data_IF_168153729644
#
_entry.id   IF_168153729644
#
_cell.length_a   1.000
_cell.length_b   1.000
_cell.length_c   1.000
_cell.angle_alpha   90.00
_cell.angle_beta   90.00
_cell.angle_gamma   90.00
#
_symmetry.space_group_name_H-M   'P 1'
#
loop_
_entity.id
_entity.type
_entity.pdbx_description
1 polymer ?
#
# COMPACT_ATOMS: atom_id res chain seq x y z
N UNK A 1 -17.56 -13.54 10.23
CA UNK A 1 -16.31 -14.31 9.36
C UNK A 1 -16.36 -14.96 8.25
N UNK A 2 -16.10 -14.68 6.89
CA UNK A 2 -16.58 -14.97 5.84
C UNK A 2 -14.82 -15.31 5.51
N UNK A 3 -15.41 -17.19 5.09
CA UNK A 3 -13.74 -17.82 4.49
C UNK A 3 -14.09 -18.55 3.64
N UNK A 4 -13.41 -19.64 3.34
CA UNK A 4 -13.50 -20.29 1.46
C UNK A 4 -14.72 -21.78 3.09
N UNK A 5 -15.73 -22.67 1.70
CA UNK A 5 -16.40 -23.93 2.36
C UNK A 5 -15.53 -25.02 2.44
N UNK A 6 -14.32 -25.37 2.46
CA UNK A 6 -13.53 -26.36 2.23
C UNK A 6 -12.82 -26.04 3.62
N UNK A 7 -12.89 -24.53 4.15
CA UNK A 7 -12.37 -24.39 5.91
C UNK A 7 -13.13 -24.05 6.45
N UNK A 8 -14.77 -23.83 6.12
CA UNK A 8 -15.85 -23.90 6.87
C UNK A 8 -15.78 -25.36 7.48
N UNK A 9 -15.53 -26.38 6.22
CA UNK A 9 -16.29 -27.83 6.36
C UNK A 9 -14.99 -28.61 7.15
N UNK A 10 -14.20 -28.15 6.82
CA UNK A 10 -13.05 -28.75 7.81
C UNK A 10 -12.49 -28.42 9.24
N UNK A 11 -12.99 -27.18 9.78
CA UNK A 11 -13.03 -26.53 11.28
C UNK A 11 -14.36 -26.83 11.72
N UNK A 12 -15.60 -26.82 11.43
CA UNK A 12 -16.84 -26.97 11.25
C UNK A 12 -17.48 -27.24 12.82
N UNK A 13 -17.04 -27.88 13.35
CA UNK A 13 -17.15 -28.02 15.01
C UNK A 13 -16.44 -26.91 15.49
N UNK A 14 -15.10 -26.58 15.34
CA UNK A 14 -14.94 -25.20 16.11
C UNK A 14 -15.50 -24.05 15.63
N UNK A 15 -16.13 -23.82 14.45
CA UNK A 15 -16.74 -22.59 13.73
C UNK A 15 -17.75 -22.52 14.69
N UNK A 16 -19.30 -23.84 14.78
CA UNK A 16 -20.59 -23.74 15.20
C UNK A 16 -20.02 -23.24 16.49
N UNK A 17 -19.74 -24.17 17.84
CA UNK A 17 -19.20 -23.59 19.03
C UNK A 17 -18.52 -21.97 18.97
N UNK A 18 -18.31 -21.79 18.14
CA UNK A 18 -17.80 -19.95 18.28
C UNK A 18 -18.41 -19.20 17.98
N UNK A 19 -19.99 -19.27 16.73
CA UNK A 19 -21.09 -19.05 16.26
C UNK A 19 -21.91 -19.38 17.79
N UNK A 20 -22.06 -19.91 18.51
CA UNK A 20 -22.96 -20.23 19.60
C UNK A 20 -22.56 -19.14 20.58
N UNK A 21 -21.28 -19.34 21.12
CA UNK A 21 -20.72 -18.39 21.88
C UNK A 21 -20.60 -17.32 21.90
N UNK A 22 -20.30 -16.65 20.80
CA UNK A 22 -20.06 -15.37 19.87
C UNK A 22 -21.11 -14.28 19.30
N UNK A 23 -21.76 -15.08 19.25
CA UNK A 23 -23.01 -14.69 17.89
C UNK A 23 -22.23 -14.84 16.28
N UNK A 24 -21.33 -15.50 16.17
CA UNK A 24 -20.45 -15.22 14.98
C UNK A 24 -21.23 -15.74 13.71
N UNK A 25 -21.55 -14.55 12.79
CA UNK A 25 -21.98 -15.57 11.54
C UNK A 25 -20.91 -15.84 10.81
N UNK A 26 -20.92 -17.06 10.78
CA UNK A 26 -19.91 -17.28 9.48
C UNK A 26 -20.57 -17.80 7.79
N UNK A 27 -19.51 -17.57 7.67
CA UNK A 27 -20.33 -17.42 6.03
C UNK A 27 -19.49 -17.93 5.01
N UNK A 28 -19.65 -19.52 3.92
CA UNK A 28 -19.13 -20.00 3.42
C UNK A 28 -19.12 -19.57 2.16
N UNK A 29 -17.49 -19.35 1.20
CA UNK A 29 -17.40 -19.22 0.41
C UNK A 29 -17.33 -20.04 -0.74
N UNK A 30 -17.89 -20.25 -2.07
CA UNK A 30 -17.13 -21.52 -2.60
C UNK A 30 -15.81 -21.17 -3.32
N UNK A 31 -15.31 -22.15 -4.12
CA UNK A 31 -13.91 -21.74 -3.98
C UNK A 31 -13.67 -21.10 -5.87
N UNK A 32 -13.33 -20.00 -5.78
CA UNK A 32 -13.22 -19.19 -7.27
C UNK A 32 -11.97 -19.94 -7.79
N UNK A 33 -12.17 -19.78 -9.03
CA UNK A 33 -10.96 -19.95 -10.11
C UNK A 33 -9.51 -19.13 -9.35
N UNK A 34 -8.91 -20.22 -9.43
CA UNK A 34 -7.64 -19.46 -8.85
C UNK A 34 -6.91 -18.61 -10.08
N UNK A 35 -6.84 -17.15 -9.49
CA UNK A 35 -6.11 -15.99 -10.90
C UNK A 35 -4.83 -15.76 -10.07
N UNK A 36 -3.59 -14.70 -10.48
CA UNK A 36 -2.53 -14.05 -10.16
C UNK A 36 -2.84 -13.74 -8.85
N UNK A 37 -1.77 -14.48 -7.81
CA UNK A 37 -1.75 -13.80 -6.43
C UNK A 37 -2.85 -14.07 -5.44
N UNK A 38 -4.06 -14.75 -5.41
CA UNK A 38 -5.18 -15.06 -5.32
C UNK A 38 -6.50 -14.06 -4.95
N UNK A 39 -6.10 -13.09 -6.07
CA UNK A 39 -6.38 -11.19 -5.62
C UNK A 39 -8.59 -11.82 -5.83
N UNK A 40 -8.79 -12.52 -6.83
CA UNK A 40 -10.18 -12.57 -7.24
C UNK A 40 -10.80 -13.19 -6.15
N UNK A 41 -10.03 -14.33 -5.44
CA UNK A 41 -10.27 -14.86 -4.36
C UNK A 41 -10.59 -14.10 -3.14
N UNK A 42 -9.79 -13.31 -2.85
CA UNK A 42 -9.44 -12.40 -1.50
C UNK A 42 -10.77 -11.28 -1.70
N UNK A 43 -11.03 -10.98 -3.18
CA UNK A 43 -11.51 -9.47 -3.37
C UNK A 43 -13.63 -10.33 -3.14
N UNK A 44 -13.78 -11.13 -3.78
CA UNK A 44 -14.91 -12.25 -3.17
C UNK A 44 -15.56 -12.29 -1.96
N UNK A 45 -14.32 -13.06 -1.40
CA UNK A 45 -14.08 -13.21 0.18
C UNK A 45 -14.75 -11.60 0.86
N UNK A 46 -14.18 -10.63 0.19
CA UNK A 46 -14.48 -9.21 1.08
C UNK A 46 -15.35 -8.92 0.69
N UNK A 47 -15.77 -9.11 -0.61
CA UNK A 47 -17.30 -8.48 -1.11
C UNK A 47 -18.71 -8.92 -0.54
N UNK A 48 -18.25 -10.61 -0.49
CA UNK A 48 -19.80 -11.63 0.05
C UNK A 48 -19.45 -10.80 1.60
N UNK A 49 -18.56 -10.95 2.30
CA UNK A 49 -18.15 -10.53 3.80
C UNK A 49 -19.10 -9.17 3.77
N UNK A 50 -18.59 -8.18 3.04
CA UNK A 50 -19.67 -6.75 3.17
C UNK A 50 -21.17 -6.76 2.94
N UNK A 51 -21.23 -8.07 1.94
CA UNK A 51 -22.45 -7.94 1.88
C UNK A 51 -23.57 -8.37 3.01
N UNK A 52 -23.07 -9.36 3.67
CA UNK A 52 -23.68 -9.76 4.93
C UNK A 52 -23.49 -9.42 5.79
N UNK A 53 -22.53 -7.98 5.94
CA UNK A 53 -22.63 -7.33 7.43
C UNK A 53 -23.28 -6.16 7.61
N UNK A 54 -23.83 -5.64 8.81
CA UNK A 54 -24.56 -4.52 9.10
C UNK A 54 -23.91 -3.08 8.40
N UNK A 55 -24.17 -2.64 7.26
CA UNK A 55 -23.47 -1.39 6.33
C UNK A 55 -23.73 0.07 8.08
N UNK A 56 -23.82 -0.21 8.84
CA UNK A 56 -23.49 1.12 9.73
C UNK A 56 -22.59 0.82 10.65
N UNK A 57 -21.70 -0.59 10.31
CA UNK A 57 -20.68 -1.15 11.19
C UNK A 57 -19.47 -0.73 10.49
N UNK A 58 -18.05 -0.61 11.41
CA UNK A 58 -17.10 -1.24 10.92
C UNK A 58 -16.48 -2.22 10.69
N UNK A 59 -15.72 -2.38 10.02
CA UNK A 59 -14.92 -3.67 8.98
C UNK A 59 -13.93 -3.83 9.50
N UNK A 60 -13.46 -4.86 10.27
CA UNK A 60 -11.88 -5.26 10.03
C UNK A 60 -11.80 -6.82 9.08
N UNK A 61 -11.47 -5.99 8.17
CA UNK A 61 -10.50 -7.66 7.30
C UNK A 61 -9.11 -8.31 8.26
N UNK A 62 -9.04 -9.65 8.18
CA UNK A 62 -7.93 -9.91 8.13
C UNK A 62 -8.27 -11.25 8.09
N UNK A 63 -6.52 -11.88 7.86
CA UNK A 63 -6.73 -13.35 7.94
C UNK A 63 -6.91 -14.14 8.87
N UNK A 64 -7.10 -15.65 8.47
CA UNK A 64 -7.82 -16.27 9.78
C UNK A 64 -6.26 -16.78 10.37
N UNK A 65 -5.12 -16.33 9.87
CA UNK A 65 -3.87 -16.91 10.17
C UNK A 65 -2.75 -15.90 11.18
N UNK A 66 -3.55 -14.97 10.92
CA UNK A 66 -3.20 -13.58 12.03
C UNK A 66 -4.01 -12.96 13.14
N UNK A 67 -3.15 -13.39 14.28
CA UNK A 67 -3.38 -13.00 15.19
C UNK A 67 -2.61 -11.37 15.84
N UNK A 68 -4.07 -10.59 15.98
CA UNK A 68 -3.34 -9.40 16.14
C UNK A 68 -4.01 -8.82 17.36
N UNK A 69 -3.29 -7.96 17.87
CA UNK A 69 -2.94 -7.76 19.26
C UNK A 69 -3.71 -7.29 20.14
N UNK A 70 -4.70 -7.35 21.05
CA UNK A 70 -5.71 -6.41 21.57
C UNK A 70 -5.57 -5.01 21.66
N UNK A 71 -4.10 -4.43 22.42
CA UNK A 71 -4.00 -3.10 22.72
C UNK A 71 -3.78 -1.99 21.01
N UNK A 72 -3.61 -2.95 19.85
CA UNK A 72 -3.77 -2.56 18.71
C UNK A 72 -5.22 -2.47 17.88
N UNK A 73 -5.64 -2.91 18.53
CA UNK A 73 -7.22 -3.23 17.69
C UNK A 73 -7.94 -2.09 18.77
N UNK A 74 -7.72 -2.37 20.57
CA UNK A 74 -8.29 -0.81 20.96
C UNK A 74 -8.01 0.57 20.12
N UNK A 75 -6.64 0.48 20.11
CA UNK A 75 -5.93 2.18 19.49
C UNK A 75 -6.70 2.31 18.32
N UNK A 76 -6.83 1.04 17.47
CA UNK A 76 -7.61 1.70 15.80
C UNK A 76 -9.47 1.79 16.04
N UNK A 77 -9.93 0.95 17.38
CA UNK A 77 -11.34 1.13 17.64
C UNK A 77 -11.63 2.17 18.30
N UNK A 78 -10.52 3.16 18.20
CA UNK A 78 -10.60 4.62 19.19
C UNK A 78 -10.48 5.41 18.71
N UNK A 79 -9.79 5.19 17.27
CA UNK A 79 -9.15 6.61 16.81
C UNK A 79 -10.00 7.45 15.58
N UNK A 80 -9.84 8.20 15.98
CA UNK A 80 -10.38 9.78 15.33
C UNK A 80 -10.18 9.40 13.72
N UNK A 81 -10.97 8.65 12.52
CA UNK A 81 -10.96 8.37 11.56
C UNK A 81 -11.42 9.35 10.92
N UNK A 82 -11.99 11.03 10.98
CA UNK A 82 -11.90 12.16 9.95
C UNK A 82 -10.66 12.45 9.19
N UNK A 83 -11.17 13.08 8.13
CA UNK A 83 -10.80 12.92 6.85
C UNK A 83 -10.48 14.83 6.74
N UNK A 84 -9.37 14.97 6.70
CA UNK A 84 -9.26 16.95 6.68
C UNK A 84 -8.60 16.76 5.40
N UNK A 85 -9.38 17.94 4.28
CA UNK A 85 -9.01 17.71 2.97
C UNK A 85 -8.02 19.19 3.46
N UNK A 86 -6.51 18.72 2.67
CA UNK A 86 -5.66 19.97 2.64
C UNK A 86 -5.54 20.92 1.40
N UNK A 87 -5.39 21.89 1.70
CA UNK A 87 -5.21 23.22 0.51
C UNK A 87 -4.47 22.13 -0.75
N UNK A 88 -5.24 22.69 -1.60
CA UNK A 88 -5.57 22.65 -3.41
C UNK A 88 -6.41 20.89 -3.29
N UNK A 89 -7.11 20.45 -2.34
CA UNK A 89 -7.91 19.00 -2.20
C UNK A 89 -9.78 19.65 -2.68
N UNK A 90 -10.19 20.79 -2.09
CA UNK A 90 -11.08 20.91 -2.45
C UNK A 90 -12.07 20.76 -3.69
N UNK A 91 -11.81 20.42 -4.38
CA UNK A 91 -12.52 20.07 -6.11
C UNK A 91 -12.04 18.96 -6.16
N UNK A 92 -11.80 17.89 -4.91
CA UNK A 92 -11.89 16.34 -5.48
C UNK A 92 -12.80 16.04 -4.35
N UNK A 93 -13.03 14.63 -5.15
CA UNK A 93 -14.36 13.75 -5.02
C UNK A 93 -13.38 12.92 -3.92
N UNK A 94 -13.33 13.02 -2.51
CA UNK A 94 -12.46 11.92 -2.04
C UNK A 94 -13.66 10.82 -2.15
N UNK A 95 -12.33 9.46 -1.97
CA UNK A 95 -12.92 8.03 -2.23
C UNK A 95 -13.54 7.68 -1.37
N UNK A 96 -13.30 8.28 0.23
CA UNK A 96 -13.49 7.72 1.48
C UNK A 96 -14.53 8.76 1.94
N UNK A 97 -14.98 8.63 2.95
CA UNK A 97 -15.83 9.33 4.71
C UNK A 97 -14.94 9.51 5.73
N UNK A 98 -14.43 8.66 5.41
CA UNK A 98 -13.30 8.30 6.93
C UNK A 98 -12.00 7.70 6.40
N UNK A 99 -10.99 8.18 7.38
CA UNK A 99 -9.17 7.13 6.84
C UNK A 99 -9.83 5.73 6.87
N UNK A 100 -9.09 5.23 6.46
CA UNK A 100 -8.55 3.75 6.60
C UNK A 100 -7.63 3.35 7.18
N UNK A 101 -7.63 2.44 8.50
CA UNK A 101 -6.39 1.82 9.04
C UNK A 101 -6.20 0.90 8.05
N UNK A 102 -4.68 0.78 7.81
CA UNK A 102 -3.48 -0.48 7.04
C UNK A 102 -2.45 -0.85 8.21
N UNK A 103 -2.02 -1.91 7.36
CA UNK A 103 -0.97 -2.35 8.29
C UNK A 103 0.37 -2.42 6.78
N UNK A 104 1.51 -2.32 7.25
CA UNK A 104 2.89 -2.00 6.13
C UNK A 104 2.56 -1.56 4.88
N UNK A 105 2.05 0.06 4.84
CA UNK A 105 2.20 0.72 3.83
C UNK A 105 3.78 0.32 3.01
N UNK A 106 4.24 0.70 2.12
CA UNK A 106 5.49 0.20 1.62
C UNK A 106 5.82 1.56 0.91
N UNK A 107 7.06 2.44 1.33
CA UNK A 107 7.64 3.82 1.27
C UNK A 107 7.77 3.71 -0.02
N UNK A 108 8.43 3.27 -0.84
CA UNK A 108 8.85 3.31 -2.42
C UNK A 108 7.80 2.74 -3.42
N UNK A 109 7.07 2.37 -2.99
CA UNK A 109 6.06 1.68 -3.95
C UNK A 109 4.66 1.97 -3.63
N UNK A 110 3.94 3.80 -4.47
CA UNK A 110 2.59 3.76 -4.05
C UNK A 110 1.69 2.59 -4.09
N UNK A 111 1.09 2.89 -3.14
CA UNK A 111 -0.03 1.85 -2.76
C UNK A 111 -0.02 0.28 -2.52
N UNK A 112 1.35 0.09 -2.97
CA UNK A 112 1.38 -1.22 -2.13
C UNK A 112 1.16 -1.21 -0.63
N UNK A 113 0.23 -1.84 0.27
CA UNK A 113 -0.22 -1.68 1.20
C UNK A 113 -0.47 -3.39 1.54
N UNK A 114 0.20 -3.81 2.84
CA UNK A 114 0.29 -5.34 2.98
C UNK A 114 -0.99 -5.54 3.04
N UNK A 115 -1.46 -6.87 2.21
CA UNK A 115 -2.89 -7.05 2.83
C UNK A 115 -3.61 -8.18 3.65
N UNK A 116 -2.42 -8.33 4.83
CA UNK A 116 -2.62 -9.24 5.95
C UNK A 116 -4.42 -8.69 6.71
N UNK A 117 -4.34 -7.15 7.24
CA UNK A 117 -5.61 -6.73 7.69
C UNK A 117 -5.71 -5.21 7.40
N UNK A 118 -6.78 -4.79 7.48
CA UNK A 118 -6.87 -3.16 7.48
C UNK A 118 -8.72 -2.93 8.45
N UNK A 119 -8.47 -1.79 8.21
CA UNK A 119 -9.60 -1.28 9.12
C UNK A 119 -10.16 0.18 8.60
N UNK A 120 -12.10 -0.22 8.69
CA UNK A 120 -12.51 1.06 8.45
C UNK A 120 -14.36 0.69 8.20
N UNK A 121 -14.79 2.18 8.00
CA UNK A 121 -16.04 1.70 7.74
C UNK A 121 -16.74 0.88 7.10
N UNK A 122 -17.93 0.29 7.03
CA UNK A 122 -18.29 -0.05 6.12
C UNK A 122 -18.37 0.52 4.49
N UNK A 123 -18.95 1.21 4.52
CA UNK A 123 -19.17 2.26 3.23
C UNK A 123 -17.38 2.27 2.31
N UNK A 124 -16.35 2.99 2.89
CA UNK A 124 -15.29 3.25 2.63
C UNK A 124 -14.69 1.81 2.72
N UNK A 125 -14.34 0.62 3.35
CA UNK A 125 -14.26 -0.58 2.77
C UNK A 125 -14.69 -1.38 1.83
N UNK A 126 -15.91 -0.98 1.55
CA UNK A 126 -16.53 -1.49 0.18
C UNK A 126 -15.83 -1.14 -1.15
N UNK A 127 -15.20 0.14 -0.86
CA UNK A 127 -14.59 1.30 -2.28
C UNK A 127 -13.33 0.30 -2.61
N UNK A 128 -13.02 -0.63 -1.37
CA UNK A 128 -11.65 -1.52 -1.53
C UNK A 128 -11.94 -2.75 -2.53
N UNK A 129 -13.17 -3.10 -2.33
CA UNK A 129 -13.65 -4.45 -3.67
C UNK A 129 -13.20 -3.81 -5.07
N UNK A 130 -11.94 -4.76 -5.83
CA UNK A 130 -11.85 -4.46 -7.11
C UNK A 130 -11.49 -5.81 -7.83
N UNK A 131 -12.60 -5.99 -8.82
CA UNK A 131 -12.52 -6.79 -9.35
C UNK A 131 -11.74 -6.46 -10.90
N UNK A 132 -11.55 -5.46 -11.53
CA UNK A 132 -11.34 -4.78 -12.51
C UNK A 132 -9.63 -5.50 -13.15
N UNK A 133 -10.48 -6.14 -13.99
CA UNK A 133 -8.87 -7.14 -14.41
C UNK A 133 -8.24 -6.15 -15.82
N UNK A 134 -8.49 -4.92 -15.48
CA UNK A 134 -7.54 -4.02 -16.42
C UNK A 134 -6.08 -4.11 -16.05
N UNK A 135 -6.11 -4.48 -14.72
CA UNK A 135 -4.80 -4.32 -13.98
C UNK A 135 -4.08 -5.41 -14.43
N UNK A 136 -4.54 -6.98 -14.68
CA UNK A 136 -3.74 -7.81 -15.39
C UNK A 136 -3.52 -7.59 -17.21
N UNK A 137 -4.37 -6.99 -17.46
CA UNK A 137 -3.51 -6.93 -19.06
C UNK A 137 -2.87 -5.62 -19.48
N UNK A 138 -3.38 -4.77 -19.23
CA UNK A 138 -2.50 -3.36 -18.73
C UNK A 138 -0.90 -3.08 -18.44
N UNK A 139 -0.98 -3.21 -17.42
CA UNK A 139 0.25 -3.00 -16.28
C UNK A 139 0.95 -3.84 -16.18
N UNK A 140 0.56 -4.97 -16.68
CA UNK A 140 2.18 -6.50 -16.14
C UNK A 140 2.17 -6.28 -14.48
N UNK A 141 1.62 -6.28 -13.94
CA UNK A 141 1.91 -6.57 -12.43
C UNK A 141 2.48 -7.52 -11.83
N UNK A 142 3.26 -6.85 -10.61
CA UNK A 142 3.74 -8.52 -10.21
C UNK A 142 2.59 -8.76 -9.52
N UNK A 143 2.85 -10.54 -9.50
CA UNK A 143 1.90 -11.30 -8.49
C UNK A 143 1.84 -10.98 -6.97
N UNK A 144 2.93 -10.34 -6.50
CA UNK A 144 3.36 -9.91 -5.25
C UNK A 144 3.14 -8.66 -4.92
N UNK A 145 2.94 -7.81 -5.56
CA UNK A 145 2.26 -6.50 -5.88
C UNK A 145 0.73 -5.98 -6.11
N UNK A 146 0.21 -7.03 -6.48
CA UNK A 146 -1.12 -7.40 -6.94
C UNK A 146 -2.38 -6.28 -6.40
N UNK A 147 -2.00 -6.41 -4.62
CA UNK A 147 -2.93 -5.82 -3.92
C UNK A 147 -2.78 -4.10 -4.02
N UNK A 148 -1.72 -3.34 -4.54
CA UNK A 148 -1.79 -2.34 -5.05
C UNK A 148 -3.37 -1.67 -5.91
N UNK A 149 -3.27 -2.43 -6.37
CA UNK A 149 -4.96 -2.31 -7.24
C UNK A 149 -6.03 -2.39 -6.37
N UNK A 150 -6.01 -2.75 -5.13
CA UNK A 150 -7.16 -2.26 -4.24
C UNK A 150 -7.40 -1.16 -3.60
N UNK A 151 -5.93 -0.29 -3.38
CA UNK A 151 -5.71 0.71 -2.65
C UNK A 151 -5.48 2.34 -3.63
N UNK A 152 -5.11 1.73 -4.63
CA UNK A 152 -5.43 2.83 -5.86
C UNK A 152 -6.52 3.11 -6.93
N UNK A 153 -7.21 1.52 -6.57
CA UNK A 153 -8.33 2.10 -7.86
C UNK A 153 -9.35 3.24 -7.33
N UNK A 154 -9.63 3.61 -6.06
CA UNK A 154 -10.61 4.51 -5.81
C UNK A 154 -9.96 6.01 -6.57
N UNK A 155 -9.13 5.68 -6.42
CA UNK A 155 -7.75 7.48 -6.85
C UNK A 155 -7.76 7.25 -8.19
N UNK A 156 -7.98 6.33 -8.55
CA UNK A 156 -6.92 6.41 -10.40
C UNK A 156 -7.60 7.24 -11.38
N UNK A 157 -9.28 7.25 -11.54
CA UNK A 157 -9.64 8.32 -12.58
C UNK A 157 -9.47 9.77 -12.00
N UNK A 158 -9.29 10.18 -10.58
CA UNK A 158 -8.90 11.34 -10.20
C UNK A 158 -7.23 11.66 -9.98
N UNK A 159 -6.70 10.69 -10.36
CA UNK A 159 -4.83 11.56 -10.25
C UNK A 159 -3.88 10.20 -11.57
N UNK A 160 -4.35 11.02 -13.24
CA UNK A 160 -3.57 10.07 -13.81
C UNK A 160 -2.24 9.87 -13.79
N UNK A 161 -1.45 9.90 -13.11
CA UNK A 161 -0.09 10.13 -12.80
C UNK A 161 0.44 8.94 -11.92
N UNK A 162 -0.78 8.53 -11.20
CA UNK A 162 -1.12 7.32 -10.22
C UNK A 162 -1.42 5.85 -11.04
N UNK A 163 -2.22 6.11 -12.26
CA UNK A 163 -2.51 5.50 -13.42
C UNK A 163 -0.69 5.00 -14.52
N UNK A 164 0.15 6.02 -14.27
CA UNK A 164 0.74 6.18 -15.19
C UNK A 164 2.52 5.39 -14.34
N UNK A 165 2.20 5.54 -13.17
CA UNK A 165 3.06 4.36 -12.29
C UNK A 165 2.73 3.20 -12.56
N UNK A 166 1.80 2.84 -12.56
CA UNK A 166 1.34 1.18 -12.59
C UNK A 166 2.28 0.66 -14.03
N UNK A 167 2.46 0.92 -14.75
CA UNK A 167 3.40 0.69 -16.27
C UNK A 167 4.74 0.37 -15.72
N UNK A 168 5.37 1.13 -14.54
CA UNK A 168 6.75 0.78 -13.88
C UNK A 168 6.93 0.23 -12.95
N UNK A 169 6.16 0.22 -11.64
CA UNK A 169 6.05 -0.84 -10.75
C UNK A 169 6.88 -2.12 -10.51
N UNK A 170 6.88 -3.10 -11.63
CA UNK A 170 7.24 -4.49 -11.82
C UNK A 170 8.62 -4.28 -11.72
N UNK A 171 9.37 -3.23 -12.30
CA UNK A 171 10.87 -2.42 -12.65
C UNK A 171 11.30 -2.13 -11.55
N UNK A 172 10.58 -1.88 -9.86
CA UNK A 172 10.92 -1.71 -8.65
C UNK A 172 11.44 -2.86 -7.95
N UNK A 173 12.06 -4.32 -8.65
CA UNK A 173 12.24 -5.39 -8.37
C UNK A 173 12.15 -5.85 -6.89
N UNK A 174 11.01 -5.76 -6.34
CA UNK A 174 10.16 -6.54 -4.97
C UNK A 174 9.68 -8.00 -5.24
N UNK A 175 9.90 -8.72 -6.47
CA UNK A 175 9.71 -10.07 -6.92
C UNK A 175 10.58 -10.81 -6.01
N UNK A 176 10.05 -12.10 -5.62
CA UNK A 176 10.83 -12.90 -4.88
C UNK A 176 12.37 -13.49 -5.71
N UNK A 177 12.05 -13.24 -7.14
CA UNK A 177 12.61 -13.73 -8.22
C UNK A 177 14.22 -12.54 -8.34
N UNK A 178 14.06 -11.10 -7.67
CA UNK A 178 15.00 -10.72 -7.94
C UNK A 178 15.72 -9.98 -6.12
N UNK A 179 17.07 -10.51 -6.20
CA UNK A 179 17.85 -10.10 -4.96
C UNK A 179 18.12 -8.63 -4.65
N UNK A 180 17.98 -8.10 -3.51
CA UNK A 180 18.04 -6.80 -2.77
C UNK A 180 19.05 -5.90 -3.54
N UNK A 181 20.25 -6.24 -3.94
CA UNK A 181 21.37 -5.21 -5.20
C UNK A 181 20.49 -4.77 -6.17
N UNK A 182 19.87 -5.85 -7.15
CA UNK A 182 19.03 -4.73 -8.07
C UNK A 182 18.05 -4.17 -7.57
N UNK A 183 17.06 -4.27 -6.56
CA UNK A 183 15.95 -3.46 -6.43
C UNK A 183 16.38 -2.06 -5.89
N UNK A 184 17.44 -2.18 -4.94
CA UNK A 184 18.54 -0.71 -4.72
C UNK A 184 18.71 0.05 -5.60
N UNK A 185 20.22 -0.99 -6.23
CA UNK A 185 20.58 0.24 -7.90
C UNK A 185 19.04 0.45 -8.67
N UNK A 186 18.01 0.28 -8.62
CA UNK A 186 16.93 0.88 -9.04
C UNK A 186 16.20 1.99 -8.65
N UNK A 187 16.53 1.90 -7.46
CA UNK A 187 15.73 2.80 -6.41
C UNK A 187 16.75 3.75 -6.04
N UNK A 188 18.35 3.59 -6.33
CA UNK A 188 18.90 5.05 -6.27
C UNK A 188 18.58 5.78 -7.02
N UNK A 189 18.59 5.31 -8.38
CA UNK A 189 18.45 5.87 -9.74
C UNK A 189 16.66 6.40 -9.81
N UNK A 190 15.87 5.77 -9.38
CA UNK A 190 14.54 6.84 -9.24
C UNK A 190 14.23 7.81 -8.13
N UNK A 191 14.98 7.50 -7.13
CA UNK A 191 15.52 8.58 -6.17
C UNK A 191 16.08 9.67 -6.86
N UNK A 192 17.25 10.01 -8.06
CA UNK A 192 17.31 11.03 -8.46
C UNK A 192 16.47 11.48 -9.69
N UNK A 193 15.70 10.60 -10.07
CA UNK A 193 14.15 11.35 -10.95
C UNK A 193 13.07 12.18 -10.16
N UNK A 194 12.93 13.64 -10.75
CA UNK A 194 12.08 14.15 -10.09
C UNK A 194 10.50 13.99 -10.29
N UNK A 195 10.46 12.91 -11.36
CA UNK A 195 9.16 12.55 -11.48
C UNK A 195 8.70 11.57 -10.16
N UNK A 196 9.64 10.58 -9.94
CA UNK A 196 9.43 9.66 -8.92
C UNK A 196 8.95 10.27 -7.86
N UNK A 197 10.05 11.35 -7.53
CA UNK A 197 9.67 11.94 -6.27
C UNK A 197 8.37 12.77 -6.61
N UNK A 198 8.21 13.33 -7.42
CA UNK A 198 6.84 14.38 -7.42
C UNK A 198 5.67 12.68 -7.00
N UNK A 199 5.57 11.58 -7.81
CA UNK A 199 4.52 10.62 -7.44
C UNK A 199 4.78 9.91 -5.82
N UNK A 200 5.77 9.98 -5.30
CA UNK A 200 5.93 9.43 -4.24
C UNK A 200 5.46 10.83 -3.11
N UNK A 201 5.67 11.91 -3.37
CA UNK A 201 5.38 13.47 -2.88
C UNK A 201 3.95 13.24 -2.71
N UNK A 202 2.93 13.32 -3.74
CA UNK A 202 1.70 13.22 -4.02
C UNK A 202 1.20 11.88 -3.26
N UNK A 203 1.67 10.06 -3.47
CA UNK A 203 1.18 9.45 -2.74
C UNK A 203 1.48 9.24 -0.92
N UNK A 204 2.37 9.93 -0.42
CA UNK A 204 2.33 10.45 0.64
C UNK A 204 1.54 11.33 1.21
N UNK A 205 0.82 12.40 0.48
CA UNK A 205 -0.13 13.38 0.78
C UNK A 205 -1.39 12.94 0.68
N UNK A 206 -1.59 12.02 0.03
CA UNK A 206 -2.59 11.09 0.06
C UNK A 206 -3.10 9.99 1.49
N UNK A 207 -1.98 9.48 0.93
CA UNK A 207 -1.69 8.56 1.97
C UNK A 207 -2.09 8.89 3.77
N UNK A 208 -1.26 9.53 4.04
CA UNK A 208 -1.68 11.49 5.51
C UNK A 208 -3.12 11.40 5.49
N UNK A 209 -3.99 11.76 4.31
CA UNK A 209 -4.94 12.37 3.85
C UNK A 209 -6.45 11.28 4.33
N UNK A 210 -5.63 10.00 3.96
CA UNK A 210 -7.11 8.95 3.42
C UNK A 210 -6.54 7.51 4.04
N UNK A 211 -5.40 7.25 4.84
CA UNK A 211 -4.82 6.02 5.14
C UNK A 211 -4.43 6.61 6.78
N UNK A 212 -4.44 5.45 7.55
CA UNK A 212 -3.45 5.46 8.81
C UNK A 212 -2.41 4.16 8.91
N UNK A 213 -1.17 3.95 9.22
CA UNK A 213 -0.94 3.11 9.95
C UNK A 213 -0.37 2.84 10.93
N UNK A 214 -1.05 3.58 11.92
CA UNK A 214 -0.66 3.94 13.47
C UNK A 214 -1.89 3.20 13.92
N UNK A 215 -1.03 2.04 14.46
CA UNK A 215 -1.78 0.72 14.95
C UNK A 215 -1.51 1.15 17.03
N UNK A 216 -0.95 2.01 17.51
CA UNK A 216 -0.14 2.40 18.61
C UNK A 216 0.90 1.88 19.24
N UNK A 217 0.93 0.02 18.75
CA UNK A 217 2.11 -0.52 19.62
C UNK A 217 2.99 -0.51 18.44
N UNK A 218 4.21 -1.41 18.47
CA UNK A 218 5.09 -2.14 17.26
C UNK A 218 5.25 -3.75 17.25
N UNK A 219 4.47 -4.32 18.27
CA UNK A 219 3.85 -5.79 17.94
C UNK A 219 2.52 -5.30 17.84
N UNK A 220 2.24 -5.46 16.66
CA UNK A 220 0.65 -5.37 16.05
C UNK A 220 0.01 -6.35 15.96
N UNK A 221 0.49 -7.39 15.89
CA UNK A 221 0.34 -9.27 15.29
C UNK A 221 1.25 -10.20 15.69
N UNK A 222 0.91 -11.09 15.66
CA UNK A 222 1.89 -12.41 14.87
C UNK A 222 1.57 -12.82 14.07
N UNK A 223 2.33 -13.75 13.28
CA UNK A 223 2.58 -14.65 12.36
C UNK A 223 3.27 -15.42 12.07
N UNK A 224 3.48 -16.31 10.86
CA UNK A 224 4.72 -17.03 10.72
C UNK A 224 5.76 -16.47 10.23
N UNK A 225 5.70 -15.20 9.15
CA UNK A 225 6.54 -14.84 8.56
C UNK A 225 6.28 -13.29 8.81
N UNK A 226 6.33 -12.75 9.86
CA UNK A 226 6.30 -11.17 10.08
C UNK A 226 7.02 -10.28 9.53
N UNK A 227 6.96 -9.92 8.50
CA UNK A 227 7.47 -8.73 7.88
C UNK A 227 7.72 -7.64 8.60
N UNK A 228 9.34 -7.43 8.18
CA UNK A 228 9.98 -6.47 9.27
C UNK A 228 9.52 -5.11 8.87
N UNK A 229 9.26 -4.10 9.66
CA UNK A 229 8.39 -2.62 9.62
C UNK A 229 9.64 -1.88 9.51
N UNK A 230 9.59 -0.95 9.06
CA UNK A 230 10.54 0.55 9.76
C UNK A 230 9.94 1.44 10.07
N UNK A 231 10.82 2.60 11.20
CA UNK A 231 9.94 4.03 11.25
C UNK A 231 11.14 4.72 10.86
N UNK A 232 10.47 5.78 10.55
CA UNK A 232 10.58 7.17 10.55
C UNK A 232 10.97 8.33 11.66
N UNK A 233 11.57 8.79 12.32
CA UNK A 233 11.76 9.37 13.31
C UNK A 233 12.13 10.80 12.67
N UNK A 234 11.34 12.13 13.43
CA UNK A 234 12.28 13.25 13.57
C UNK A 234 13.89 12.77 13.83
N UNK A 235 14.35 13.78 12.94
CA UNK A 235 15.82 13.61 13.33
C UNK A 235 16.42 12.59 12.04
N UNK A 236 15.75 11.97 11.07
CA UNK A 236 16.39 10.84 10.37
C UNK A 236 16.37 11.54 8.85
N UNK A 237 17.46 11.66 7.80
CA UNK A 237 17.29 12.03 6.70
C UNK A 237 16.50 10.87 5.96
N UNK A 238 16.01 11.17 4.81
CA UNK A 238 15.22 10.60 3.88
C UNK A 238 16.37 9.48 3.02
N UNK A 239 17.47 9.73 2.69
CA UNK A 239 18.54 9.60 2.13
C UNK A 239 19.27 8.03 2.89
N UNK A 240 19.16 7.97 4.44
CA UNK A 240 19.41 6.94 5.64
C UNK A 240 17.96 6.15 5.29
N UNK A 241 16.77 6.18 5.50
CA UNK A 241 15.40 5.66 5.50
C UNK A 241 15.59 5.08 4.19
N UNK A 242 16.07 5.41 3.03
CA UNK A 242 15.40 4.71 1.85
C UNK A 242 16.64 4.03 1.49
N UNK A 243 17.52 4.47 1.11
CA UNK A 243 18.94 3.60 1.16
C UNK A 243 19.75 2.64 2.14
N UNK A 244 19.51 2.75 3.48
CA UNK A 244 20.70 1.85 4.26
C UNK A 244 19.84 1.32 4.83
N UNK A 245 19.00 0.52 4.62
CA UNK A 245 17.99 -0.89 4.84
C UNK A 245 18.31 -1.86 3.68
N UNK A 246 19.30 -2.12 2.85
CA UNK A 246 19.58 -2.63 1.97
C UNK A 246 19.63 -4.04 1.87
N UNK A 247 19.10 -4.67 3.29
CA UNK A 247 19.14 -6.32 3.61
C UNK A 247 17.28 -6.53 3.60
N UNK A 248 16.37 -5.65 3.43
CA UNK A 248 15.28 -5.39 2.92
C UNK A 248 14.30 -5.67 1.82
N UNK A 249 13.64 -6.21 1.71
CA UNK A 249 12.82 -6.46 0.19
C UNK A 249 11.99 -5.48 -0.09
N UNK A 250 11.56 -4.93 0.78
CA UNK A 250 10.28 -4.00 0.95
C UNK A 250 10.60 -3.02 2.39
N UNK A 251 10.08 -2.18 2.10
CA UNK A 251 10.38 -0.68 3.09
C UNK A 251 9.11 -0.59 3.60
N UNK A 252 8.69 -1.52 4.55
CA UNK A 252 6.89 -1.58 5.49
C UNK A 252 6.96 -0.93 6.59
N UNK A 253 6.26 0.76 6.41
CA UNK A 253 6.23 1.76 7.21
C UNK A 253 5.39 1.01 8.23
N UNK A 254 5.78 1.34 9.62
CA UNK A 254 5.15 1.64 10.79
C UNK A 254 4.39 2.90 11.06
N UNK A 255 3.58 3.15 11.83
CA UNK A 255 2.72 4.40 11.98
C UNK A 255 2.52 5.31 11.03
N UNK A 256 2.26 6.24 11.05
CA UNK A 256 1.45 7.59 10.17
C UNK A 256 3.07 8.61 10.35
N UNK A 257 4.39 8.31 10.63
CA UNK A 257 5.49 9.25 11.05
C UNK A 257 6.20 9.62 9.86
N UNK A 258 6.58 8.82 9.04
CA UNK A 258 6.93 9.26 7.61
C UNK A 258 5.66 10.15 6.71
N UNK A 259 4.96 9.64 6.89
CA UNK A 259 3.63 10.29 6.04
C UNK A 259 3.31 11.67 6.20
N UNK A 260 3.23 11.99 7.93
CA UNK A 260 3.25 12.80 8.46
C UNK A 260 4.51 14.40 7.98
N UNK A 261 5.89 13.59 8.74
CA UNK A 261 6.98 14.50 8.59
C UNK A 261 7.30 14.71 7.27
N UNK A 262 6.95 14.41 6.36
CA UNK A 262 6.71 14.42 5.13
C UNK A 262 6.08 15.86 4.59
N UNK A 263 5.00 15.71 4.72
CA UNK A 263 4.02 16.67 5.23
C UNK A 263 4.52 17.96 5.46
N UNK A 264 4.89 17.74 6.49
CA UNK A 264 5.37 18.81 7.56
C UNK A 264 6.60 19.53 7.12
N UNK A 265 7.20 18.68 5.61
CA UNK A 265 8.80 19.08 5.85
C UNK A 265 9.55 19.25 6.93
N UNK A 266 9.95 18.12 8.00
CA UNK A 266 9.88 18.11 8.93
C UNK A 266 10.92 16.97 8.83
N UNK A 267 12.14 16.90 8.14
CA UNK A 267 13.39 15.84 8.28
C UNK A 267 14.12 16.94 8.32
N UNK A 268 15.57 16.17 8.87
CA UNK A 268 16.95 16.04 8.67
C UNK A 268 17.51 16.66 7.37
N UNK A 269 18.73 17.59 6.69
CA UNK A 269 18.57 18.05 5.30
C UNK A 269 19.75 16.67 4.76
N UNK A 270 18.70 16.56 3.67
CA UNK A 270 19.80 15.92 2.84
C UNK A 270 19.40 15.49 1.30
N UNK A 271 20.23 15.46 0.57
CA UNK A 271 19.74 15.60 -1.47
C UNK A 271 18.42 15.27 -1.42
N UNK A 272 18.10 14.12 -1.37
CA UNK A 272 16.45 13.36 -1.68
C UNK A 272 15.41 13.96 -0.81
N UNK A 273 15.63 14.64 0.68
CA UNK A 273 15.09 15.38 1.41
C UNK A 273 14.53 17.10 0.70
N UNK A 274 15.81 17.61 -0.44
CA UNK A 274 15.36 18.32 -0.85
C UNK A 274 14.96 18.54 -1.97
N UNK A 275 14.78 17.33 -2.79
CA UNK A 275 13.91 17.31 -3.86
C UNK A 275 12.40 16.52 -3.58
N UNK A 276 11.86 16.01 -2.36
CA UNK A 276 10.66 15.72 -1.77
C UNK A 276 10.18 17.29 -1.34
N UNK A 277 11.23 17.82 -0.36
CA UNK A 277 10.81 19.28 -0.60
C UNK A 277 10.32 20.20 -1.35
N UNK A 278 11.17 20.01 -2.69
CA UNK A 278 11.00 20.70 -3.74
C UNK A 278 9.14 20.34 -4.87
N UNK A 279 9.41 19.04 -4.83
CA UNK A 279 8.26 18.28 -4.90
C UNK A 279 6.69 18.84 -4.73
N UNK A 280 6.73 18.65 -2.64
CA UNK A 280 6.03 19.17 -1.94
C UNK A 280 4.93 20.48 -2.30
N UNK A 281 6.64 21.50 -2.43
CA UNK A 281 6.15 22.86 -2.56
C UNK A 281 5.56 23.01 -4.24
N UNK A 282 6.05 21.93 -5.41
CA UNK A 282 5.37 22.50 -6.28
C UNK A 282 3.58 21.58 -6.39
N UNK A 283 3.27 20.60 -5.56
CA UNK A 283 2.11 19.69 -5.12
C UNK A 283 1.16 21.18 -4.74
N UNK A 284 1.60 21.94 -3.96
CA UNK A 284 1.04 22.74 -3.15
C UNK A 284 0.78 24.05 -3.61
N UNK A 285 1.48 24.50 -4.80
CA UNK A 285 1.27 25.70 -5.86
C UNK A 285 -0.11 25.51 -6.71
N UNK A 286 -0.58 23.94 -6.96
CA UNK A 286 -1.27 23.73 -7.88
C UNK A 286 -2.77 24.34 -7.35
N UNK A 287 -3.63 25.00 -8.13
CA UNK A 287 -4.74 25.35 -7.97
C UNK A 287 -5.96 24.13 -8.07
N UNK A 288 -5.41 22.95 -8.37
CA UNK A 288 -6.19 21.85 -8.56
C UNK A 288 -4.94 20.55 -9.02
N UNK A 289 -5.25 19.79 -7.68
CA UNK A 289 -3.88 18.90 -7.58
C UNK A 289 -4.02 17.38 -8.68
N UNK A 290 -5.19 17.56 -9.16
CA UNK A 290 -5.85 16.93 -10.24
C UNK A 290 -4.21 17.20 -11.33
N UNK A 291 -3.80 17.92 -11.39
CA UNK A 291 -2.74 18.82 -12.82
C UNK A 291 -1.35 17.99 -11.72
N UNK A 292 -1.39 17.79 -11.37
CA UNK A 292 0.14 17.18 -10.72
C UNK A 292 0.69 16.44 -11.73
N UNK A 293 1.84 16.55 -12.46
CA UNK A 293 2.96 15.94 -13.23
C UNK A 293 2.40 15.82 -14.97
N UNK A 294 1.48 16.86 -14.92
CA UNK A 294 0.37 16.62 -16.57
C UNK A 294 1.85 17.30 -17.24
N UNK A 295 2.86 17.82 -16.70
CA UNK A 295 3.73 18.54 -17.68
C UNK A 295 5.01 17.88 -17.84
N UNK A 296 4.61 16.92 -17.36
CA UNK A 296 6.37 15.77 -17.42
C UNK A 296 5.89 14.51 -18.87
N UNK A 297 7.08 14.51 -19.14
CA UNK A 297 7.01 13.55 -20.38
C UNK A 297 6.89 12.16 -19.51
N UNK A 298 6.23 11.40 -19.75
CA UNK A 298 5.63 9.72 -18.74
C UNK A 298 6.35 8.96 -19.66
N UNK A 299 6.51 9.03 -21.53
CA UNK A 299 6.95 8.42 -22.04
C UNK A 299 8.51 7.93 -21.02
N UNK A 300 9.39 9.26 -21.49
CA UNK A 300 10.66 9.66 -21.39
C UNK A 300 10.86 8.84 -19.98
N UNK A 301 10.03 8.94 -18.39
CA UNK A 301 10.01 8.25 -17.41
C UNK A 301 9.99 6.62 -17.25
N UNK A 302 9.06 6.50 -18.05
CA UNK A 302 9.28 4.75 -18.65
C UNK A 302 10.45 4.46 -19.25
N UNK A 303 10.93 4.73 -20.33
CA UNK A 303 12.45 4.55 -20.63
C UNK A 303 13.22 4.87 -20.14
N UNK A 304 12.93 5.60 -19.23
CA UNK A 304 14.39 6.18 -18.20
C UNK A 304 14.74 4.63 -17.10
N UNK A 305 13.00 4.59 -16.59
CA UNK A 305 13.28 3.36 -15.62
C UNK A 305 13.36 1.75 -16.00
N UNK A 306 13.03 1.63 -17.19
CA UNK A 306 13.07 0.24 -18.21
C UNK A 306 14.52 0.03 -18.02
N UNK A 307 15.56 1.13 -18.05
CA UNK A 307 16.88 1.45 -18.45
C UNK A 307 17.46 1.07 -17.34
N UNK A 308 16.90 1.73 -16.37
CA UNK A 308 17.86 1.57 -14.49
C UNK A 308 17.31 -0.07 -14.08
N UNK A 309 16.39 -0.71 -14.76
CA UNK A 309 16.31 -2.06 -14.39
C UNK A 309 17.14 -3.42 -15.25
N UNK A 310 17.09 -2.70 -16.98
CA UNK A 310 18.02 -3.39 -17.24
C UNK A 310 19.50 -3.24 -16.90
N UNK A 311 20.40 -1.99 -16.39
CA UNK A 311 21.19 -1.94 -15.85
C UNK A 311 21.58 -2.47 -14.70
N UNK A 312 20.71 -2.77 -13.73
CA UNK A 312 20.71 -3.52 -12.75
C UNK A 312 20.55 -5.23 -12.77
N UNK A 313 19.92 -5.42 -13.85
CA UNK A 313 19.85 -6.73 -14.12
C UNK A 313 21.80 -7.08 -14.92
N UNK A 314 21.70 -6.25 -15.73
CA UNK A 314 23.45 -6.59 -16.30
C UNK A 314 24.54 -6.71 -14.88
N UNK A 315 24.54 -5.51 -14.03
CA UNK A 315 25.30 -5.73 -12.67
C UNK A 315 24.98 -7.00 -11.81
N UNK A 316 24.10 -7.27 -11.42
CA UNK A 316 23.46 -8.65 -10.21
C UNK A 316 24.17 -9.57 -11.52
N UNK A 317 24.51 -9.84 -13.00
CA UNK A 317 24.22 -11.14 -13.43
C UNK A 317 25.99 -11.13 -13.50
N UNK A 318 26.04 -10.07 -13.48
CA UNK A 318 28.07 -10.12 -13.32
C UNK A 318 28.67 -10.07 -12.37
N UNK A 319 28.03 -10.26 -11.38
CA UNK A 319 28.02 -10.59 -9.58
C UNK A 319 27.88 -11.81 -9.42
N UNK A 320 26.88 -12.73 -9.67
CA UNK A 320 26.53 -14.03 -9.44
C UNK A 320 26.95 -15.00 -10.72
N UNK A 321 27.47 -14.76 -11.72
CA UNK A 321 28.09 -15.56 -12.91
C UNK A 321 29.11 -14.49 -13.20
N UNK A 322 30.51 -14.69 -12.51
CA UNK A 322 31.51 -14.20 -13.28
C UNK A 322 32.07 -14.83 -14.40
N UNK A 323 32.46 -14.64 -15.49
CA UNK A 323 32.85 -15.08 -16.72
C UNK A 323 33.91 -15.93 -16.10
#
# INVERSE_FOLDING_TARGET
LSTWESDVSAHSKLLTNLQEKYALKVIAIPATQEWPGNLLAQMTSLYVGLGRANRQNYILKTRPDVHINKVALNHVFAKNLSITKPQGFNKINLPFSQKICVWGPEATVPFYIHDLFFFGSHRDVSKLVNMDVRYDFLYKMSQEKIHIRRFIHPLINEFPILEKFLHVEHVLGNTEKFPNNYRYYVLEKLLNNELYILILALYYKLFGMLYSSDWGVSDVFKWKNIPEDIYFESGDTLTSFFLHNRNKKALLVRGDSLFQLINEQSYEKCDIGDRFSSAIREIEKLSDIRDVGLNYDFDAFIEFVIGAGEEALEKVKKTHFPD
#
